data_IF_753532077295
#
_entry.id   IF_753532077295
#
_cell.length_a   1.000
_cell.length_b   1.000
_cell.length_c   1.000
_cell.angle_alpha   90.00
_cell.angle_beta   90.00
_cell.angle_gamma   90.00
#
_symmetry.space_group_name_H-M   'P 1'
#
loop_
_entity.id
_entity.type
_entity.pdbx_description
1 polymer ?
#
# COMPACT_ATOMS: atom_id res chain seq x y z
N UNK A 1 3.98 -12.28 -30.35
CA UNK A 1 3.06 -11.29 -29.21
C UNK A 1 1.90 -11.94 -28.23
N UNK A 2 2.68 -11.94 -27.07
CA UNK A 2 1.91 -12.45 -26.24
C UNK A 2 1.15 -11.76 -25.30
N UNK A 3 -0.46 -11.93 -25.55
CA UNK A 3 -1.58 -11.18 -25.01
C UNK A 3 -1.36 -11.51 -23.28
N UNK A 4 -1.09 -10.27 -22.11
CA UNK A 4 -0.89 -9.93 -21.34
C UNK A 4 -2.65 -10.46 -20.69
N UNK A 5 -2.73 -11.67 -20.08
CA UNK A 5 -4.06 -11.97 -19.49
C UNK A 5 -4.18 -11.33 -18.03
N UNK A 6 -3.95 -9.89 -18.05
CA UNK A 6 -4.59 -9.15 -16.76
C UNK A 6 -5.98 -9.32 -16.90
N UNK A 7 -6.10 -9.94 -15.85
CA UNK A 7 -7.87 -9.58 -14.90
C UNK A 7 -8.39 -10.72 -14.79
N UNK A 8 -7.73 -12.00 -14.87
CA UNK A 8 -8.66 -12.99 -14.20
C UNK A 8 -7.85 -13.42 -12.46
N UNK A 9 -8.67 -12.64 -11.63
CA UNK A 9 -8.64 -12.82 -10.39
C UNK A 9 -9.54 -11.90 -9.15
N UNK A 10 -9.34 -11.72 -8.07
CA UNK A 10 -10.35 -11.14 -6.79
C UNK A 10 -9.53 -9.40 -7.38
N UNK A 11 -10.48 -8.32 -7.26
CA UNK A 11 -9.74 -7.20 -7.40
C UNK A 11 -8.80 -6.74 -6.51
N UNK A 12 -7.98 -5.90 -6.38
CA UNK A 12 -6.76 -5.31 -5.74
C UNK A 12 -7.54 -5.16 -4.32
N UNK A 13 -8.60 -4.25 -4.18
CA UNK A 13 -9.47 -3.94 -3.13
C UNK A 13 -9.57 -4.88 -2.09
N UNK A 14 -10.22 -6.43 -2.94
CA UNK A 14 -10.53 -7.06 -2.30
C UNK A 14 -9.91 -8.20 -1.42
N UNK A 15 -8.58 -8.09 -2.26
CA UNK A 15 -7.20 -8.89 -1.50
C UNK A 15 -6.76 -7.78 -0.74
N UNK A 16 -6.80 -6.62 -0.83
CA UNK A 16 -6.36 -5.70 0.53
C UNK A 16 -7.16 -5.63 1.48
N UNK A 17 -8.37 -5.86 1.37
CA UNK A 17 -9.89 -6.27 2.24
C UNK A 17 -9.21 -7.48 3.25
N UNK A 18 -9.16 -8.45 2.16
CA UNK A 18 -8.61 -9.87 2.90
C UNK A 18 -7.34 -9.52 3.65
N UNK A 19 -6.01 -9.33 3.31
CA UNK A 19 -5.05 -8.98 3.96
C UNK A 19 -5.24 -8.05 5.13
N UNK A 20 -5.98 -6.89 5.18
CA UNK A 20 -6.16 -5.93 6.45
C UNK A 20 -7.44 -6.83 7.52
N UNK A 21 -7.87 -7.94 6.76
CA UNK A 21 -8.64 -8.63 7.84
C UNK A 21 -7.94 -9.91 8.56
N UNK A 22 -7.15 -10.30 8.02
CA UNK A 22 -5.40 -11.09 8.53
C UNK A 22 -4.64 -10.62 9.38
N UNK A 23 -4.63 -9.25 9.41
CA UNK A 23 -3.82 -8.43 9.90
C UNK A 23 -4.53 -8.35 11.32
N UNK A 24 -5.31 -7.75 11.20
CA UNK A 24 -6.10 -7.88 12.51
C UNK A 24 -6.62 -8.91 13.16
N UNK A 25 -6.66 -10.40 12.52
CA UNK A 25 -6.53 -11.21 13.41
C UNK A 25 -5.44 -11.88 14.21
N UNK A 26 -4.31 -11.15 13.76
CA UNK A 26 -2.95 -11.22 13.74
C UNK A 26 -2.66 -10.48 15.45
N UNK A 27 -3.63 -9.26 15.81
CA UNK A 27 -3.97 -8.53 16.81
C UNK A 27 -3.05 -7.14 16.08
N UNK A 28 -2.66 -7.22 14.87
CA UNK A 28 -2.34 -5.60 14.39
C UNK A 28 -3.27 -4.92 13.73
N UNK A 29 -3.20 -3.66 14.62
CA UNK A 29 -4.05 -2.17 14.69
C UNK A 29 -3.41 -1.71 13.31
N UNK A 30 -3.64 -1.74 12.17
CA UNK A 30 -3.75 -0.48 11.00
C UNK A 30 -3.86 0.22 11.16
N UNK A 31 -3.36 1.69 11.69
CA UNK A 31 -3.81 3.07 11.20
C UNK A 31 -4.13 3.72 10.31
N UNK A 32 -3.49 3.37 9.14
CA UNK A 32 -3.95 4.08 8.05
C UNK A 32 -3.44 3.31 7.15
N UNK A 33 -4.43 3.45 5.64
CA UNK A 33 -4.16 2.97 4.65
C UNK A 33 -3.82 3.55 3.62
N UNK A 34 -2.83 3.18 2.48
CA UNK A 34 -2.01 4.50 1.64
C UNK A 34 -2.33 3.78 0.38
N UNK A 35 -3.25 4.32 -0.64
CA UNK A 35 -3.69 3.36 -2.24
C UNK A 35 -3.86 4.49 -3.13
N UNK A 36 -3.35 3.91 -4.37
CA UNK A 36 -3.54 4.66 -5.54
C UNK A 36 -5.36 4.93 -5.82
N UNK A 37 -5.20 5.31 -7.66
CA UNK A 37 -6.80 5.34 -8.10
C UNK A 37 -7.75 3.80 -7.94
N UNK A 38 -6.83 3.24 -7.82
CA UNK A 38 -7.38 1.27 -8.12
C UNK A 38 -8.68 1.56 -6.80
N UNK A 39 -8.07 1.98 -5.38
CA UNK A 39 -8.72 1.29 -4.23
C UNK A 39 -9.73 2.28 -4.24
N UNK A 40 -10.06 3.15 -4.88
CA UNK A 40 -11.10 4.61 -5.21
C UNK A 40 -12.41 3.21 -5.37
N UNK A 41 -13.03 2.70 -4.51
CA UNK A 41 -14.40 2.03 -4.43
C UNK A 41 -15.23 2.11 -3.53
N UNK A 42 -16.28 2.43 -3.05
CA UNK A 42 -17.19 2.27 -2.78
C UNK A 42 -17.15 1.20 -1.43
N UNK A 43 -17.25 -0.23 -1.87
CA UNK A 43 -16.98 -1.53 -0.58
C UNK A 43 -15.90 -0.65 0.06
N UNK A 44 -14.91 -0.68 -0.51
CA UNK A 44 -13.60 0.04 0.01
C UNK A 44 -13.68 0.84 1.00
N UNK A 45 -13.97 1.71 0.51
CA UNK A 45 -14.40 3.12 1.86
C UNK A 45 -14.98 2.26 2.96
N UNK A 46 -15.91 1.86 3.01
CA UNK A 46 -16.71 1.30 3.50
C UNK A 46 -16.46 0.11 4.81
N UNK A 47 -15.26 -0.37 4.13
CA UNK A 47 -14.68 -1.27 5.40
C UNK A 47 -13.43 -0.40 5.71
N UNK A 48 -13.04 0.13 5.78
CA UNK A 48 -11.83 1.35 6.19
C UNK A 48 -12.66 1.81 7.51
N UNK A 49 -14.00 2.74 7.18
CA UNK A 49 -14.83 3.22 7.93
C UNK A 49 -14.73 2.23 9.51
N UNK A 50 -15.47 1.16 8.89
CA UNK A 50 -15.84 0.24 10.02
C UNK A 50 -14.67 -0.70 10.55
N UNK A 51 -13.21 -0.76 9.84
CA UNK A 51 -12.04 -0.84 10.83
C UNK A 51 -11.50 -0.13 11.31
N UNK A 52 -11.84 1.44 11.27
CA UNK A 52 -11.52 2.79 11.88
C UNK A 52 -9.86 2.85 11.57
N UNK A 53 -9.85 2.45 9.96
CA UNK A 53 -8.46 2.89 9.59
C UNK A 53 -8.42 4.30 8.59
N UNK A 54 -7.54 4.94 8.53
CA UNK A 54 -7.36 6.30 7.74
C UNK A 54 -7.38 5.77 6.73
N UNK A 55 -7.82 6.62 5.39
CA UNK A 55 -7.80 6.36 4.26
C UNK A 55 -6.95 7.80 3.41
N UNK A 56 -5.65 7.33 2.88
CA UNK A 56 -4.86 8.13 2.39
C UNK A 56 -4.93 7.39 0.46
N UNK A 57 -6.48 7.70 0.11
CA UNK A 57 -6.41 6.79 -1.13
C UNK A 57 -6.92 7.97 -2.38
N UNK A 58 -6.35 8.05 -3.21
CA UNK A 58 -6.36 9.27 -4.77
C UNK A 58 -7.70 8.82 -5.46
N UNK A 59 -8.39 9.81 -4.64
CA UNK A 59 -9.79 9.83 -5.37
C UNK A 59 -9.51 10.21 -7.13
N UNK A 60 -10.44 9.50 -7.44
CA UNK A 60 -10.30 9.46 -9.08
C UNK A 60 -10.85 11.48 -9.50
N UNK A 61 -10.43 12.14 -10.81
CA UNK A 61 -10.85 14.00 -11.16
C UNK A 61 -12.29 13.95 -10.65
N UNK A 62 -12.88 12.83 -11.71
CA UNK A 62 -14.42 12.78 -11.81
C UNK A 62 -15.16 12.39 -10.86
N UNK A 63 -14.77 11.81 -10.01
CA UNK A 63 -15.85 11.25 -8.65
C UNK A 63 -16.93 11.93 -8.44
N UNK A 64 -17.66 11.86 -8.57
CA UNK A 64 -19.05 12.77 -8.27
C UNK A 64 -19.61 12.03 -6.61
N UNK A 65 -20.67 13.17 -6.51
CA UNK A 65 -21.08 12.89 -5.22
C UNK A 65 -22.38 13.23 -5.28
N UNK A 66 -22.98 13.68 -6.30
CA UNK A 66 -24.47 13.71 -6.92
C UNK A 66 -25.52 12.62 -6.73
N UNK A 67 -25.03 11.58 -6.66
CA UNK A 67 -26.07 10.53 -6.37
C UNK A 67 -25.81 10.16 -4.67
N UNK A 68 -27.02 9.87 -3.98
CA UNK A 68 -27.16 9.66 -2.69
C UNK A 68 -26.63 8.50 -2.27
N UNK A 69 -26.66 7.64 -3.20
CA UNK A 69 -26.63 6.05 -3.23
C UNK A 69 -24.69 6.33 -3.33
N UNK A 70 -24.62 5.13 -2.38
CA UNK A 70 -23.03 4.46 -2.39
C UNK A 70 -22.22 5.11 -1.04
N UNK A 71 -21.30 4.86 -0.68
CA UNK A 71 -20.45 4.91 0.56
C UNK A 71 -20.34 6.20 1.02
N UNK A 72 -20.54 6.51 2.40
CA UNK A 72 -20.65 8.19 3.04
C UNK A 72 -19.36 8.37 3.24
N UNK A 73 -18.40 7.88 3.99
CA UNK A 73 -17.27 7.44 3.62
C UNK A 73 -16.21 8.59 2.83
N UNK A 74 -16.60 7.60 1.76
CA UNK A 74 -16.19 8.09 0.10
C UNK A 74 -16.62 9.35 -0.06
N UNK A 75 -17.83 9.99 0.17
CA UNK A 75 -18.43 11.15 0.07
C UNK A 75 -18.10 12.20 0.44
N UNK A 76 -17.33 11.98 2.29
CA UNK A 76 -16.26 12.65 2.49
C UNK A 76 -15.44 12.90 2.35
N UNK A 77 -14.50 11.79 1.95
CA UNK A 77 -13.06 11.74 1.20
C UNK A 77 -13.10 12.43 -0.19
N UNK A 78 -14.11 12.85 -1.07
CA UNK A 78 -14.73 13.48 -2.41
C UNK A 78 -14.70 14.91 -1.72
N UNK A 79 -15.68 15.32 -0.92
CA UNK A 79 -15.56 17.01 -0.75
C UNK A 79 -14.73 18.07 0.02
N UNK A 80 -13.79 16.17 0.69
CA UNK A 80 -12.41 17.19 1.33
C UNK A 80 -11.69 17.41 0.70
N UNK A 81 -11.06 16.14 -0.78
CA UNK A 81 -10.25 16.53 -1.64
C UNK A 81 -10.33 17.97 -2.66
N UNK A 82 -11.85 17.76 -2.57
CA UNK A 82 -12.58 19.63 -3.74
C UNK A 82 -12.24 20.82 -2.84
N UNK A 83 -12.35 20.47 -1.26
CA UNK A 83 -12.27 21.85 -0.86
C UNK A 83 -10.72 22.47 -0.57
N UNK A 84 -9.40 21.13 -0.37
CA UNK A 84 -8.72 21.42 -0.13
C UNK A 84 -7.76 21.40 -1.45
N UNK A 85 -8.36 21.10 -2.48
CA UNK A 85 -7.78 20.79 -3.75
C UNK A 85 -6.36 19.84 -3.33
N UNK A 86 -5.80 19.72 -4.48
CA UNK A 86 -5.13 17.88 -4.68
C UNK A 86 -3.54 18.06 -3.83
N UNK A 87 -3.16 19.78 -3.89
CA UNK A 87 -1.81 19.90 -3.14
C UNK A 87 -1.82 19.51 -1.54
N UNK A 88 -2.97 21.18 -1.37
CA UNK A 88 -2.70 20.65 0.30
C UNK A 88 -3.49 19.33 1.06
N UNK A 89 -4.73 18.57 -0.14
CA UNK A 89 -5.31 17.33 0.22
C UNK A 89 -3.75 16.13 0.70
N UNK A 90 -2.83 16.05 -0.78
CA UNK A 90 -1.66 14.96 -0.31
C UNK A 90 -0.59 15.36 0.84
N UNK A 91 -0.66 16.83 1.29
CA UNK A 91 0.06 17.22 2.22
C UNK A 91 -0.42 16.79 3.83
N UNK A 92 -1.89 17.02 3.53
CA UNK A 92 -2.89 16.98 4.84
C UNK A 92 -2.90 15.09 5.37
N UNK A 93 -2.91 14.21 3.98
CA UNK A 93 -3.01 13.12 4.34
C UNK A 93 -1.69 12.63 4.42
N UNK A 94 -0.83 13.18 4.45
CA UNK A 94 0.35 12.38 4.33
C UNK A 94 0.91 11.53 3.13
N UNK A 95 0.21 11.34 1.88
CA UNK A 95 0.09 11.13 0.71
C UNK A 95 1.05 10.26 0.01
N UNK A 96 2.16 11.26 -0.09
CA UNK A 96 4.08 11.09 0.04
C UNK A 96 4.18 10.16 0.46
N UNK A 97 3.70 9.36 1.57
CA UNK A 97 4.12 8.50 2.76
C UNK A 97 3.85 6.93 1.47
N UNK A 98 2.66 7.47 0.75
CA UNK A 98 3.03 5.99 0.09
C UNK A 98 4.18 5.83 -0.86
N UNK A 99 4.77 6.62 -1.20
CA UNK A 99 6.29 6.38 -2.10
C UNK A 99 7.39 5.62 -1.63
N UNK A 100 7.57 5.72 -0.02
CA UNK A 100 8.51 5.11 1.12
C UNK A 100 8.18 3.89 1.07
N UNK A 101 6.79 4.00 1.50
CA UNK A 101 6.16 2.07 2.31
C UNK A 101 6.26 1.56 0.79
N UNK A 102 5.89 1.63 -0.44
CA UNK A 102 5.76 0.69 -1.54
C UNK A 102 7.18 0.78 -2.26
N UNK A 103 7.09 1.98 -3.27
CA UNK A 103 8.30 2.12 -4.08
C UNK A 103 9.82 2.21 -3.29
N UNK A 104 9.74 2.80 -2.32
CA UNK A 104 11.07 2.47 -1.87
C UNK A 104 11.77 1.28 -1.12
N UNK A 105 10.35 0.53 -0.81
CA UNK A 105 11.02 -1.19 -0.16
C UNK A 105 11.14 -1.89 -1.76
N UNK A 106 10.41 -2.28 -2.95
CA UNK A 106 10.06 -2.30 -3.80
C UNK A 106 11.74 -2.22 -4.16
N UNK A 107 11.86 -1.35 -4.81
CA UNK A 107 13.29 -0.59 -4.99
C UNK A 107 14.32 -0.87 -4.45
N UNK A 108 14.51 -1.31 -2.97
CA UNK A 108 15.63 -1.50 -2.60
C UNK A 108 15.76 -3.27 -2.46
N UNK A 109 14.64 -3.96 -2.45
CA UNK A 109 14.80 -5.35 -2.78
C UNK A 109 15.21 -5.46 -4.24
N UNK A 110 15.35 -4.41 -5.12
CA UNK A 110 15.15 -4.73 -6.80
C UNK A 110 16.64 -4.43 -6.51
N UNK A 111 17.12 -3.48 -6.16
CA UNK A 111 18.67 -3.60 -6.28
C UNK A 111 19.30 -3.97 -5.39
N UNK A 112 18.84 -4.99 -4.82
CA UNK A 112 19.79 -6.12 -3.47
C UNK A 112 19.67 -7.45 -4.28
N UNK A 113 18.76 -7.94 -5.23
CA UNK A 113 18.30 -9.05 -5.72
C UNK A 113 17.85 -9.30 -6.96
N UNK A 114 18.11 -8.41 -8.30
CA UNK A 114 18.13 -8.35 -9.03
C UNK A 114 16.33 -8.03 -9.62
N UNK A 115 16.47 -6.64 -10.70
CA UNK A 115 14.81 -6.45 -10.62
C UNK A 115 14.21 -8.09 -11.85
N UNK A 116 15.03 -8.51 -12.28
CA UNK A 116 13.72 -9.69 -13.07
C UNK A 116 14.16 -10.77 -12.32
N UNK A 117 12.90 -11.47 -12.82
CA UNK A 117 12.79 -13.05 -12.13
C UNK A 117 13.70 -14.27 -13.49
N UNK A 118 14.16 -15.30 -12.70
CA UNK A 118 14.77 -16.15 -13.76
C UNK A 118 13.75 -17.31 -13.66
N UNK A 119 12.88 -17.50 -12.55
CA UNK A 119 11.55 -18.75 -13.27
C UNK A 119 11.34 -18.77 -14.30
N UNK A 120 10.35 -19.18 -14.70
CA UNK A 120 9.50 -19.66 -16.32
C UNK A 120 7.89 -19.91 -15.58
N UNK A 121 8.04 -20.51 -14.07
CA UNK A 121 6.66 -20.88 -14.14
C UNK A 121 5.79 -20.12 -13.37
N UNK A 122 5.02 -20.24 -12.58
CA UNK A 122 3.98 -19.21 -11.81
C UNK A 122 4.54 -19.64 -10.23
N UNK A 123 4.36 -20.47 -10.10
CA UNK A 123 5.04 -21.51 -8.35
C UNK A 123 6.25 -21.16 -8.49
N UNK A 124 7.36 -20.95 -9.23
CA UNK A 124 8.73 -20.10 -9.12
C UNK A 124 8.79 -18.95 -9.15
N UNK A 125 8.30 -18.13 -9.80
CA UNK A 125 8.25 -16.73 -10.06
C UNK A 125 7.52 -16.32 -8.17
N UNK A 126 6.57 -17.01 -8.00
CA UNK A 126 5.76 -16.60 -6.46
C UNK A 126 7.27 -16.89 -5.83
N UNK A 127 7.81 -18.06 -5.69
CA UNK A 127 8.73 -18.73 -4.36
C UNK A 127 10.04 -17.62 -4.71
N UNK A 128 10.61 -17.16 -5.59
CA UNK A 128 11.50 -16.30 -6.09
C UNK A 128 11.23 -15.02 -5.44
N UNK A 129 9.71 -14.86 -5.68
CA UNK A 129 9.34 -12.90 -4.97
C UNK A 129 9.31 -13.47 -3.43
N UNK A 130 8.90 -14.49 -2.82
CA UNK A 130 8.97 -14.62 -1.41
C UNK A 130 10.08 -14.73 -0.56
N UNK A 131 11.23 -15.47 -1.50
CA UNK A 131 12.54 -15.42 -1.20
C UNK A 131 13.34 -14.64 -1.07
N UNK A 132 13.24 -13.15 -1.94
CA UNK A 132 13.68 -11.54 -2.16
C UNK A 132 13.30 -11.33 -1.00
N UNK A 133 12.05 -11.05 -0.94
CA UNK A 133 11.72 -10.45 0.32
C UNK A 133 11.37 -10.37 1.52
N UNK A 134 11.55 -11.62 2.03
CA UNK A 134 12.23 -12.68 3.08
C UNK A 134 13.64 -12.46 3.34
N UNK A 135 14.79 -12.69 2.75
CA UNK A 135 15.77 -12.26 2.86
C UNK A 135 16.44 -10.32 3.00
N UNK A 136 14.95 -9.81 2.13
CA UNK A 136 15.70 -8.24 2.70
C UNK A 136 14.78 -7.88 3.93
N UNK A 137 14.05 -8.70 4.38
CA UNK A 137 12.90 -8.47 5.75
C UNK A 137 14.43 -8.84 6.74
N UNK A 138 15.21 -9.75 6.89
CA UNK A 138 16.14 -10.72 7.32
C UNK A 138 17.32 -9.71 7.64
N UNK A 139 17.39 -8.95 6.77
CA UNK A 139 19.09 -8.09 6.03
C UNK A 139 18.17 -6.85 7.28
N UNK A 140 17.31 -6.38 7.05
CA UNK A 140 17.29 -5.06 7.67
C UNK A 140 16.97 -5.20 8.67
N UNK A 141 16.56 -6.52 9.17
CA UNK A 141 16.38 -6.85 11.35
C UNK A 141 17.69 -6.78 11.31
N UNK A 142 18.58 -7.66 10.87
CA UNK A 142 20.00 -7.99 11.25
C UNK A 142 20.60 -6.37 11.54
N UNK A 143 20.67 -5.32 10.34
CA UNK A 143 21.08 -4.23 10.56
C UNK A 143 20.39 -3.23 11.34
N UNK A 144 19.30 -3.26 11.51
CA UNK A 144 18.35 -2.64 12.73
C UNK A 144 19.05 -3.05 14.50
N UNK A 145 19.27 -4.47 14.78
CA UNK A 145 19.48 -5.04 15.87
C UNK A 145 21.31 -4.84 15.95
N UNK A 146 22.08 -4.56 14.91
CA UNK A 146 23.32 -4.39 15.03
C UNK A 146 23.31 -2.38 15.34
N UNK A 147 22.78 -2.40 14.51
CA UNK A 147 22.91 -1.12 15.04
C UNK A 147 22.42 -0.19 16.87
N UNK A 148 21.28 -1.02 17.49
CA UNK A 148 20.75 -0.78 18.42
C UNK A 148 22.04 -1.51 19.88
N UNK A 149 22.70 -2.41 19.54
CA UNK A 149 23.39 -3.19 20.24
C UNK A 149 24.57 -2.66 19.91
N UNK A 150 25.28 -1.60 18.43
CA UNK A 150 26.47 -1.39 19.04
C UNK A 150 26.81 0.58 18.61
N UNK A 151 25.34 1.37 19.34
CA UNK A 151 25.40 2.31 19.72
C UNK A 151 26.33 3.41 19.00
N UNK A 152 25.74 3.05 17.65
CA UNK A 152 26.61 4.21 16.58
C UNK A 152 25.17 5.41 16.73
N UNK A 153 25.34 6.93 17.58
CA UNK A 153 25.25 7.77 17.42
C UNK A 153 25.81 8.17 15.94
N UNK A 154 24.81 8.58 15.04
CA UNK A 154 24.61 9.08 13.90
C UNK A 154 25.42 10.55 14.00
N UNK A 155 26.33 11.01 13.88
CA UNK A 155 26.74 12.67 13.16
C UNK A 155 26.45 12.97 12.18
N UNK A 156 25.30 13.31 12.41
CA UNK A 156 24.55 14.47 10.85
C UNK A 156 25.36 15.60 10.99
N UNK A 157 26.62 15.20 9.70
CA UNK A 157 27.01 16.39 9.43
C UNK A 157 26.32 17.34 8.92
#
# INVERSE_FOLDING_TARGET
>A
MKRTREGEGESEPQIAEEHLKGLKGDGIDVKKFYGDGAFDTNPFFDFLEKSKIESAIKIRKNASTDHCRGSKRRRKEIRERRRLGYKQWKEYKKYGMRWVATEGIFSAVKRKFGESMVSRSKIGLIAEAIQRFWSYDVLREYSINGVREFGFEGKTD
#
